data_IF_760857950019
#
_entry.id   IF_760857950019
#
_cell.length_a   1.000
_cell.length_b   1.000
_cell.length_c   1.000
_cell.angle_alpha   90.00
_cell.angle_beta   90.00
_cell.angle_gamma   90.00
#
_symmetry.space_group_name_H-M   'P 1'
#
loop_
_entity.id
_entity.type
_entity.pdbx_description
1 polymer ?
#
# COMPACT_ATOMS: atom_id res chain seq x y z
N UNK A 1 -66.39 -21.29 36.04
CA UNK A 1 -66.74 -20.14 36.20
C UNK A 1 -65.24 -19.84 36.65
N UNK A 2 -64.43 -18.47 35.41
CA UNK A 2 -63.51 -18.48 35.86
C UNK A 2 -63.15 -17.80 37.50
N UNK A 3 -61.63 -17.35 37.38
CA UNK A 3 -61.15 -15.62 38.12
C UNK A 3 -59.44 -15.72 37.13
N UNK A 4 -59.42 -15.03 36.28
CA UNK A 4 -58.09 -15.01 35.39
C UNK A 4 -57.42 -14.30 36.43
N UNK A 5 -55.78 -14.69 36.22
CA UNK A 5 -54.80 -14.17 36.68
C UNK A 5 -54.39 -12.85 36.46
N UNK A 6 -53.43 -11.99 37.24
CA UNK A 6 -52.61 -11.23 37.02
C UNK A 6 -51.51 -11.41 36.89
N UNK A 7 -50.59 -11.83 35.51
CA UNK A 7 -49.88 -11.28 35.55
C UNK A 7 -49.45 -10.25 35.51
N UNK A 8 -48.16 -9.56 36.59
CA UNK A 8 -47.60 -8.53 36.39
C UNK A 8 -46.81 -7.96 35.27
N UNK A 9 -47.55 -7.14 34.32
CA UNK A 9 -46.62 -6.36 32.92
C UNK A 9 -45.84 -5.50 33.72
N UNK A 10 -44.05 -6.30 33.41
CA UNK A 10 -43.06 -5.08 33.16
C UNK A 10 -43.20 -4.66 32.22
N UNK A 11 -43.55 -3.23 32.22
CA UNK A 11 -43.01 -1.96 31.03
C UNK A 11 -41.70 -2.08 31.17
N UNK A 12 -41.12 -2.70 30.42
CA UNK A 12 -39.54 -2.13 30.25
C UNK A 12 -39.59 -1.19 29.77
N UNK A 13 -39.74 0.57 29.87
CA UNK A 13 -39.62 1.60 28.91
C UNK A 13 -38.55 1.13 28.10
N UNK A 14 -38.09 0.71 27.35
CA UNK A 14 -36.90 1.13 26.23
C UNK A 14 -37.00 2.74 26.29
N UNK A 15 -35.97 3.54 26.74
CA UNK A 15 -35.43 4.38 26.29
C UNK A 15 -34.94 4.56 25.05
N UNK A 16 -35.66 4.97 23.94
CA UNK A 16 -35.48 4.82 22.37
C UNK A 16 -34.77 5.90 22.68
N UNK A 17 -33.74 5.73 22.31
CA UNK A 17 -32.54 6.97 22.00
C UNK A 17 -32.17 7.11 20.55
N UNK A 18 -33.55 7.83 20.60
CA UNK A 18 -33.76 8.44 19.16
C UNK A 18 -32.73 9.60 19.46
N UNK A 19 -31.18 9.53 19.63
CA UNK A 19 -30.12 11.20 18.98
C UNK A 19 -30.88 10.87 17.63
N UNK A 20 -31.73 11.43 17.22
CA UNK A 20 -31.62 12.31 15.97
C UNK A 20 -30.59 13.49 15.79
N UNK A 21 -29.23 12.61 15.48
CA UNK A 21 -28.40 13.52 14.80
C UNK A 21 -29.03 13.95 13.88
N UNK A 22 -28.41 15.51 13.40
CA UNK A 22 -28.96 16.00 12.47
C UNK A 22 -27.85 15.42 11.96
N UNK A 23 -27.93 14.35 10.67
CA UNK A 23 -26.64 14.22 9.19
C UNK A 23 -26.63 15.66 8.82
N UNK A 24 -25.36 16.47 8.95
CA UNK A 24 -24.87 17.65 8.55
C UNK A 24 -25.60 17.34 7.00
N UNK A 25 -26.15 17.32 6.10
CA UNK A 25 -26.10 16.74 4.82
C UNK A 25 -25.46 18.00 4.13
N UNK A 26 -24.41 18.17 4.29
CA UNK A 26 -23.67 18.71 3.48
C UNK A 26 -21.84 18.28 3.47
N UNK A 27 -21.80 16.90 3.54
CA UNK A 27 -20.54 16.85 3.70
C UNK A 27 -19.45 17.80 2.77
N UNK A 28 -18.90 18.76 3.28
CA UNK A 28 -18.10 19.87 2.62
C UNK A 28 -17.25 19.41 1.11
N UNK A 29 -17.85 19.49 0.20
CA UNK A 29 -17.04 18.81 -1.09
C UNK A 29 -15.56 19.33 -0.47
N UNK A 30 -14.73 18.53 -0.18
CA UNK A 30 -13.18 18.61 0.00
C UNK A 30 -12.61 18.59 -2.04
N UNK A 31 -11.67 19.97 -1.78
CA UNK A 31 -11.01 20.24 -3.06
C UNK A 31 -10.02 18.83 -3.06
N UNK A 32 -9.24 18.61 -4.34
CA UNK A 32 -8.86 17.76 -4.81
C UNK A 32 -7.19 17.56 -4.58
N UNK A 33 -6.66 18.72 -4.01
CA UNK A 33 -5.36 18.80 -3.23
C UNK A 33 -5.56 18.28 -2.33
N UNK A 34 -6.57 17.97 -0.99
CA UNK A 34 -7.14 17.37 -0.28
C UNK A 34 -6.79 16.09 -0.27
N UNK A 35 -7.16 15.50 -1.22
CA UNK A 35 -7.46 13.88 -1.50
C UNK A 35 -6.34 12.77 -0.44
N UNK A 36 -5.24 13.62 -0.66
CA UNK A 36 -4.02 12.73 0.37
C UNK A 36 -4.16 13.18 1.68
N UNK A 37 -4.38 13.96 2.15
CA UNK A 37 -4.22 14.53 3.97
C UNK A 37 -5.83 13.81 4.12
N UNK A 38 -6.76 13.52 3.70
CA UNK A 38 -7.87 13.19 3.90
C UNK A 38 -7.95 11.70 3.91
N UNK A 39 -6.92 11.25 2.66
CA UNK A 39 -6.33 9.63 2.88
C UNK A 39 -5.76 9.30 3.76
N UNK A 40 -4.64 9.86 4.27
CA UNK A 40 -3.53 9.98 5.27
C UNK A 40 -4.78 10.15 6.84
N UNK A 41 -5.15 10.74 7.22
CA UNK A 41 -6.11 11.14 8.19
C UNK A 41 -6.61 9.70 8.29
N UNK A 42 -7.73 9.18 7.14
CA UNK A 42 -9.01 8.03 7.26
C UNK A 42 -7.96 6.73 7.64
N UNK A 43 -6.40 6.67 6.78
CA UNK A 43 -5.49 5.54 7.31
C UNK A 43 -4.93 5.32 8.23
N UNK A 44 -4.74 6.62 9.25
CA UNK A 44 -4.58 6.71 10.52
C UNK A 44 -5.84 6.45 11.89
N UNK A 45 -6.89 6.76 11.45
CA UNK A 45 -8.11 6.21 11.91
C UNK A 45 -8.62 5.04 12.09
N UNK A 46 -8.33 4.45 10.78
CA UNK A 46 -9.19 2.81 10.38
C UNK A 46 -7.98 2.01 10.30
N UNK A 47 -6.96 1.93 9.71
CA UNK A 47 -5.97 0.40 9.25
C UNK A 47 -4.28 0.68 9.74
N UNK A 48 -4.12 1.29 10.06
CA UNK A 48 -2.60 2.03 10.72
C UNK A 48 -2.51 1.38 12.01
N UNK A 49 -3.00 1.41 12.39
CA UNK A 49 -3.08 0.37 14.25
C UNK A 49 -3.56 -1.35 13.79
N UNK A 50 -3.52 -1.37 12.88
CA UNK A 50 -4.07 -3.11 12.20
C UNK A 50 -2.85 -3.45 12.20
N UNK A 51 -1.91 -2.59 11.37
CA UNK A 51 -1.02 -3.05 10.32
C UNK A 51 0.34 -2.96 12.12
N UNK A 52 1.87 -4.47 11.51
CA UNK A 52 2.83 -4.48 12.32
C UNK A 52 3.33 -2.57 12.84
N UNK A 53 4.02 -2.11 13.52
CA UNK A 53 4.45 -0.98 14.03
C UNK A 53 5.88 -0.74 12.74
N UNK A 54 6.30 -1.92 12.59
CA UNK A 54 7.94 -1.42 11.37
C UNK A 54 6.80 -1.83 9.91
N UNK A 55 5.55 -1.63 10.06
CA UNK A 55 4.99 -1.78 8.66
C UNK A 55 4.34 -0.31 8.46
N UNK A 56 4.13 0.23 9.61
CA UNK A 56 3.03 1.41 9.71
C UNK A 56 3.44 2.69 8.83
N UNK A 57 4.80 3.35 8.84
CA UNK A 57 5.16 4.00 7.98
C UNK A 57 5.32 3.89 6.82
N UNK A 58 6.33 2.74 6.12
CA UNK A 58 5.83 2.35 4.49
C UNK A 58 4.88 2.43 3.99
N UNK A 59 3.60 1.62 4.76
CA UNK A 59 2.57 1.86 4.75
C UNK A 59 1.70 2.75 4.24
N UNK A 60 1.69 4.17 4.98
CA UNK A 60 1.75 5.11 4.68
C UNK A 60 2.36 6.32 3.91
N UNK A 61 3.40 6.29 3.55
CA UNK A 61 4.63 6.18 2.75
C UNK A 61 3.87 6.01 1.09
N UNK A 62 3.71 4.45 0.39
CA UNK A 62 3.22 4.11 -0.48
C UNK A 62 2.02 4.77 -0.77
N UNK A 63 1.07 4.90 0.62
CA UNK A 63 -0.58 5.62 0.78
C UNK A 63 -0.54 7.21 -0.28
N UNK A 64 0.79 7.60 0.32
CA UNK A 64 0.82 8.87 0.06
C UNK A 64 1.69 9.44 -1.30
N UNK A 65 2.57 8.04 -1.73
CA UNK A 65 2.81 8.30 -3.55
C UNK A 65 1.24 7.47 -4.55
N UNK A 66 0.73 7.13 -4.04
CA UNK A 66 -0.75 6.43 -4.09
C UNK A 66 -1.85 7.68 -4.32
N UNK A 67 -1.88 8.09 -3.52
CA UNK A 67 -2.87 9.14 -3.62
C UNK A 67 -3.23 10.16 -4.21
N UNK A 68 -2.04 11.15 -4.75
CA UNK A 68 -1.93 12.11 -5.98
C UNK A 68 -2.04 11.49 -7.52
N UNK A 69 -1.74 10.28 -7.23
CA UNK A 69 -1.61 9.47 -8.68
C UNK A 69 -3.02 8.85 -9.11
N UNK A 70 -4.15 8.63 -8.58
CA UNK A 70 -5.36 7.72 -8.76
C UNK A 70 -6.08 8.46 -9.06
N UNK A 71 -6.07 9.85 -9.43
CA UNK A 71 -6.87 10.37 -10.20
C UNK A 71 -6.89 10.51 -12.43
N UNK A 72 -5.05 10.56 -12.11
CA UNK A 72 -4.42 10.66 -13.63
C UNK A 72 -4.19 9.15 -14.38
N UNK A 73 -5.29 7.79 -13.34
CA UNK A 73 -4.74 6.62 -13.72
C UNK A 73 -6.20 6.16 -13.61
N UNK A 74 -7.28 6.72 -13.96
CA UNK A 74 -8.61 6.71 -13.66
C UNK A 74 -9.21 5.39 -12.47
N UNK A 75 -8.09 5.35 -11.32
CA UNK A 75 -8.46 4.38 -10.35
C UNK A 75 -8.01 3.15 -10.69
N UNK A 76 -7.21 2.76 -11.87
CA UNK A 76 -6.17 1.53 -12.68
C UNK A 76 -5.18 1.23 -11.53
N UNK A 77 -5.36 -0.13 -10.41
CA UNK A 77 -4.26 0.66 -9.23
C UNK A 77 -3.11 -0.13 -10.45
N UNK A 78 -2.91 -1.10 -10.82
CA UNK A 78 -1.84 -1.88 -11.87
C UNK A 78 -1.12 -1.34 -12.37
N UNK A 79 -1.82 -0.26 -13.69
CA UNK A 79 -0.73 0.78 -14.01
C UNK A 79 -0.23 1.61 -13.27
N UNK A 80 -0.74 2.17 -11.90
CA UNK A 80 0.01 3.23 -11.16
C UNK A 80 0.61 2.61 -10.74
N UNK A 81 0.64 1.24 -9.58
CA UNK A 81 1.41 0.57 -9.22
C UNK A 81 2.94 -0.09 -10.18
N UNK A 82 2.70 -0.09 -11.40
CA UNK A 82 3.52 -0.19 -12.03
C UNK A 82 4.47 0.89 -12.33
N UNK A 83 4.07 2.09 -12.47
CA UNK A 83 5.25 3.17 -12.33
C UNK A 83 5.88 3.83 -10.87
N UNK A 84 5.09 3.41 -10.31
CA UNK A 84 5.22 3.89 -8.80
C UNK A 84 6.41 2.99 -8.37
N UNK A 85 6.60 1.24 -8.53
CA UNK A 85 7.36 0.42 -8.08
C UNK A 85 8.83 0.66 -8.65
N UNK A 86 8.84 1.34 -10.17
CA UNK A 86 9.97 1.79 -10.99
C UNK A 86 10.73 2.97 -9.91
N UNK A 87 9.51 3.63 -10.21
CA UNK A 87 10.31 4.93 -8.96
C UNK A 87 10.56 4.86 -7.61
N UNK A 88 10.02 4.23 -7.00
CA UNK A 88 10.49 3.67 -5.28
C UNK A 88 11.79 2.43 -5.37
N UNK A 89 11.87 2.08 -6.49
CA UNK A 89 13.18 1.11 -6.31
C UNK A 89 14.34 1.81 -6.52
N UNK A 90 14.42 3.19 -7.15
CA UNK A 90 15.32 3.83 -7.16
C UNK A 90 15.89 4.49 -5.65
N UNK A 91 14.76 4.64 -4.64
CA UNK A 91 14.74 5.66 -3.78
C UNK A 91 14.83 5.25 -2.41
N UNK A 92 14.60 3.63 -2.20
CA UNK A 92 14.06 2.53 -1.33
C UNK A 92 14.98 1.49 -1.17
N UNK A 93 15.26 0.92 0.02
CA UNK A 93 15.91 -0.54 -0.19
C UNK A 93 14.76 -1.44 0.00
N UNK A 94 15.25 -2.59 -0.48
CA UNK A 94 14.33 -4.02 -0.86
C UNK A 94 13.08 -4.33 0.24
N UNK A 95 13.94 -4.41 0.89
CA UNK A 95 12.95 -4.73 2.31
C UNK A 95 11.65 -3.84 2.52
N UNK A 96 11.70 -2.64 1.62
CA UNK A 96 10.47 -2.07 1.84
C UNK A 96 9.49 -2.63 1.16
N UNK A 97 10.05 -3.38 0.22
CA UNK A 97 9.13 -3.93 -1.67
C UNK A 97 8.56 -5.26 -0.38
N UNK A 98 9.35 -5.66 0.51
CA UNK A 98 9.21 -7.03 1.26
C UNK A 98 7.65 -6.69 1.64
N UNK A 99 8.28 -5.62 2.80
CA UNK A 99 6.92 -5.08 3.75
C UNK A 99 5.60 -4.38 2.63
N UNK A 100 5.59 -4.31 1.45
CA UNK A 100 4.29 -3.48 0.79
C UNK A 100 3.97 -5.37 0.45
N UNK A 101 4.67 -6.28 0.22
CA UNK A 101 4.36 -7.71 -0.36
C UNK A 101 3.15 -8.09 0.82
N UNK A 102 3.83 -7.42 1.85
CA UNK A 102 3.40 -8.19 3.04
C UNK A 102 1.98 -7.49 3.64
N UNK A 103 1.87 -5.68 3.69
CA UNK A 103 1.06 -5.09 3.98
C UNK A 103 -0.29 -5.02 2.96
N UNK A 104 0.11 -4.90 1.88
CA UNK A 104 -0.71 -4.89 0.35
C UNK A 104 -2.18 -5.52 0.41
N UNK A 105 -2.70 -6.58 1.20
CA UNK A 105 -4.47 -7.00 0.91
C UNK A 105 -5.18 -5.90 1.84
N UNK A 106 -4.47 -5.35 3.16
CA UNK A 106 -4.84 -4.45 3.58
C UNK A 106 -5.48 -3.18 3.34
N UNK A 107 -3.59 -2.45 2.26
CA UNK A 107 -4.12 -1.47 1.55
C UNK A 107 -4.58 -1.47 0.67
N UNK A 108 -5.14 -2.47 -0.15
CA UNK A 108 -6.00 -2.23 -1.17
C UNK A 108 -7.31 -2.72 -0.67
N UNK A 109 -7.37 -3.03 -0.03
CA UNK A 109 -9.01 -3.38 0.96
C UNK A 109 -9.33 -2.13 1.32
N UNK A 110 -8.53 -0.92 2.01
CA UNK A 110 -8.49 0.46 2.28
C UNK A 110 -9.19 1.13 1.41
N UNK A 111 -8.06 1.26 0.27
CA UNK A 111 -8.17 1.84 -1.35
C UNK A 111 -9.73 1.76 -1.67
N UNK A 112 -10.18 0.42 -1.83
CA UNK A 112 -11.21 0.31 -2.36
C UNK A 112 -12.63 0.47 -1.67
N UNK A 113 -12.32 0.62 -0.02
CA UNK A 113 -13.70 1.24 0.55
C UNK A 113 -13.63 2.79 0.55
N UNK A 114 -12.49 2.92 0.89
CA UNK A 114 -12.54 4.86 1.73
C UNK A 114 -12.24 5.65 0.20
N UNK A 115 -11.14 5.50 -1.21
CA UNK A 115 -11.41 6.17 -2.24
C UNK A 115 -12.66 6.52 -2.88
N UNK A 116 -13.56 5.84 -2.94
CA UNK A 116 -14.95 6.26 -3.78
C UNK A 116 -15.56 6.91 -2.66
N UNK A 117 -15.67 6.74 -1.20
CA UNK A 117 -16.26 7.49 -0.41
C UNK A 117 -15.66 8.48 0.14
N UNK A 118 -14.37 9.31 -0.67
CA UNK A 118 -14.18 10.71 -0.52
C UNK A 118 -15.14 11.74 -1.44
N UNK A 119 -15.18 12.76 -0.39
CA UNK A 119 -16.25 13.65 -0.95
C UNK A 119 -15.72 14.83 -1.93
N UNK A 120 -15.74 13.60 -2.88
CA UNK A 120 -14.87 14.80 -4.32
C UNK A 120 -15.89 15.41 -5.09
N UNK A 121 -15.81 16.88 -5.65
CA UNK A 121 -16.70 17.25 -7.24
C UNK A 121 -17.07 16.19 -7.80
N UNK A 122 -16.08 15.45 -8.25
CA UNK A 122 -15.61 14.08 -9.02
C UNK A 122 -15.55 12.98 -8.35
N UNK A 123 -16.07 11.66 -8.18
CA UNK A 123 -15.72 10.84 -7.51
C UNK A 123 -15.10 9.84 -8.06
N UNK A 124 -13.75 9.45 -7.32
CA UNK A 124 -12.81 8.57 -8.02
C UNK A 124 -13.15 7.57 -7.35
N UNK A 125 -13.17 6.43 -8.64
CA UNK A 125 -13.00 4.70 -8.00
C UNK A 125 -12.42 3.89 -8.64
N UNK A 126 -11.69 3.17 -7.63
CA UNK A 126 -11.29 1.57 -8.05
C UNK A 126 -11.31 0.31 -8.84
N UNK A 127 -11.20 0.88 -10.09
CA UNK A 127 -12.11 0.22 -11.51
C UNK A 127 -11.02 -1.06 -12.18
N UNK A 128 -9.84 -1.09 -11.68
CA UNK A 128 -8.85 -2.30 -11.62
C UNK A 128 -7.90 -2.59 -10.45
N UNK A 129 -8.27 -3.97 -9.48
CA UNK A 129 -7.90 -4.25 -8.46
C UNK A 129 -6.47 -4.93 -8.96
N UNK A 130 -5.42 -4.83 -8.03
CA UNK A 130 -4.47 -5.45 -8.51
C UNK A 130 -3.96 -6.74 -7.50
N UNK A 131 -4.03 -7.71 -8.09
CA UNK A 131 -4.48 -9.10 -6.95
C UNK A 131 -2.79 -9.31 -6.05
N UNK A 132 -2.93 -10.21 -5.32
CA UNK A 132 -1.29 -10.31 -4.53
C UNK A 132 -0.20 -10.89 -5.36
N UNK A 133 -0.55 -11.63 -6.35
CA UNK A 133 0.08 -12.36 -7.38
C UNK A 133 0.78 -11.37 -8.46
N UNK A 134 0.40 -10.59 -8.77
CA UNK A 134 0.64 -9.81 -9.60
C UNK A 134 1.60 -8.72 -9.23
N UNK A 135 1.13 -8.32 -8.24
CA UNK A 135 1.96 -7.40 -7.44
C UNK A 135 3.38 -7.83 -6.91
N UNK A 136 3.49 -9.18 -6.49
CA UNK A 136 4.71 -10.11 -6.44
C UNK A 136 5.18 -9.85 -7.82
N UNK A 137 4.62 -10.21 -8.48
CA UNK A 137 5.78 -10.87 -10.18
C UNK A 137 5.65 -9.33 -10.66
N UNK A 138 5.31 -8.16 -10.45
CA UNK A 138 5.67 -6.43 -10.70
C UNK A 138 6.94 -6.18 -9.37
N UNK A 139 7.43 -6.62 -8.60
CA UNK A 139 7.88 -6.40 -7.28
C UNK A 139 9.28 -7.33 -8.29
N UNK A 140 9.17 -8.65 -8.29
CA UNK A 140 9.96 -9.54 -8.26
C UNK A 140 10.93 -8.83 -10.37
N UNK A 141 9.74 -8.24 -10.86
CA UNK A 141 10.85 -7.77 -12.08
C UNK A 141 11.37 -6.38 -11.81
N UNK A 142 10.78 -5.68 -11.04
CA UNK A 142 11.81 -4.45 -10.91
C UNK A 142 12.94 -5.01 -9.96
N UNK A 143 12.71 -5.71 -8.65
CA UNK A 143 14.15 -6.21 -8.20
C UNK A 143 15.00 -7.03 -8.99
N UNK A 144 14.71 -7.99 -9.41
CA UNK A 144 15.67 -8.88 -10.69
C UNK A 144 16.31 -7.42 -12.03
N UNK A 145 15.42 -6.74 -12.43
CA UNK A 145 16.04 -6.19 -13.45
C UNK A 145 16.70 -5.16 -12.84
N UNK A 146 16.78 -3.95 -11.37
CA UNK A 146 17.80 -3.48 -10.76
C UNK A 146 18.93 -4.46 -10.54
N UNK A 147 18.95 -5.18 -9.99
CA UNK A 147 19.78 -6.85 -9.42
C UNK A 147 21.05 -6.47 -10.84
N UNK A 148 20.29 -7.16 -12.24
CA UNK A 148 20.58 -7.28 -13.48
C UNK A 148 21.63 -6.31 -13.87
N UNK A 149 20.89 -5.11 -14.06
CA UNK A 149 21.92 -3.32 -14.08
C UNK A 149 23.13 -3.92 -13.15
N UNK A 150 22.94 -3.92 -11.80
CA UNK A 150 23.97 -3.74 -11.20
C UNK A 150 25.30 -4.59 -11.50
N UNK A 151 24.60 -6.06 -11.45
CA UNK A 151 25.43 -7.25 -11.49
C UNK A 151 26.38 -6.78 -12.83
N UNK A 152 26.32 -6.13 -13.51
CA UNK A 152 26.75 -5.66 -15.17
C UNK A 152 26.92 -4.32 -15.70
N UNK A 153 27.07 -3.73 -14.45
CA UNK A 153 27.71 -1.95 -14.23
C UNK A 153 28.92 -2.05 -14.13
N UNK A 154 30.04 -2.31 -15.31
CA UNK A 154 31.49 -2.92 -15.48
C UNK A 154 31.62 -2.64 -16.76
N UNK A 155 30.86 -3.72 -17.41
CA UNK A 155 30.94 -4.49 -18.14
C UNK A 155 30.80 -4.00 -19.96
N UNK A 156 31.30 -2.65 -19.88
CA UNK A 156 31.10 -1.77 -21.24
C UNK A 156 29.91 -0.97 -21.07
N UNK A 157 29.34 -1.24 -22.59
CA UNK A 157 27.57 -0.66 -22.44
C UNK A 157 27.39 -1.64 -22.66
N UNK A 158 26.56 -2.40 -21.35
CA UNK A 158 25.69 -3.70 -21.16
C UNK A 158 24.14 -3.53 -22.00
N UNK A 159 24.32 -4.06 -23.28
CA UNK A 159 23.36 -4.18 -24.08
C UNK A 159 22.18 -4.70 -23.49
N UNK A 160 20.72 -3.76 -23.30
CA UNK A 160 19.79 -3.92 -22.72
C UNK A 160 18.86 -5.30 -22.70
N UNK A 161 19.50 -5.95 -23.76
CA UNK A 161 18.75 -7.13 -23.90
C UNK A 161 19.62 -8.52 -22.79
N UNK A 162 21.40 -8.32 -22.73
CA UNK A 162 21.71 -8.54 -21.47
C UNK A 162 21.31 -8.84 -20.10
N UNK A 163 20.74 -6.93 -19.85
CA UNK A 163 20.19 -7.15 -19.04
C UNK A 163 18.50 -7.91 -18.63
N UNK A 164 18.00 -7.82 -19.78
CA UNK A 164 16.63 -8.50 -19.75
C UNK A 164 16.52 -10.27 -19.61
N UNK A 165 18.18 -10.82 -19.97
CA UNK A 165 18.09 -11.98 -20.19
C UNK A 165 18.60 -12.23 -18.68
N UNK A 166 19.38 -11.53 -18.30
CA UNK A 166 19.58 -11.68 -16.68
C UNK A 166 19.24 -11.91 -15.56
N UNK A 167 17.97 -10.38 -15.76
CA UNK A 167 16.83 -10.63 -15.04
C UNK A 167 16.17 -11.63 -15.02
N UNK A 168 15.39 -11.77 -16.45
CA UNK A 168 14.37 -13.33 -16.64
C UNK A 168 15.31 -14.41 -15.89
N UNK A 169 16.18 -14.64 -15.84
CA UNK A 169 17.34 -15.80 -14.55
C UNK A 169 16.88 -15.47 -13.35
N UNK A 170 16.74 -14.30 -12.89
CA UNK A 170 16.85 -14.65 -11.53
C UNK A 170 15.77 -14.59 -11.47
N UNK A 171 14.40 -13.61 -12.42
CA UNK A 171 12.97 -13.99 -11.86
C UNK A 171 12.44 -15.26 -11.87
N UNK A 172 13.17 -16.24 -12.86
CA UNK A 172 13.22 -17.65 -12.29
C UNK A 172 13.48 -18.27 -11.45
N UNK A 173 14.50 -18.00 -10.53
CA UNK A 173 14.64 -18.34 -9.82
C UNK A 173 14.31 -18.06 -8.51
N UNK A 174 13.62 -16.80 -8.14
CA UNK A 174 13.42 -16.21 -7.19
C UNK A 174 11.85 -16.25 -6.80
N UNK A 175 11.16 -16.27 -7.81
CA UNK A 175 9.52 -16.67 -8.30
C UNK A 175 9.04 -17.82 -8.43
N UNK A 176 8.52 -18.76 -7.64
CA UNK A 176 8.00 -19.88 -7.32
C UNK A 176 6.50 -20.10 -6.94
N UNK A 177 5.77 -20.64 -7.17
CA UNK A 177 4.44 -20.94 -6.99
C UNK A 177 3.70 -19.56 -6.87
N UNK A 178 3.86 -18.36 -7.55
CA UNK A 178 2.91 -17.89 -7.19
C UNK A 178 3.79 -16.66 -6.36
N UNK A 179 4.48 -16.98 -5.42
CA UNK A 179 5.50 -16.47 -4.75
C UNK A 179 6.87 -15.78 -5.01
N UNK A 180 6.70 -14.70 -4.18
CA UNK A 180 8.48 -14.25 -4.07
C UNK A 180 8.81 -15.11 -3.52
N UNK A 181 10.34 -15.64 -3.31
CA UNK A 181 10.89 -16.12 -1.78
C UNK A 181 12.10 -15.09 -1.40
N UNK A 182 11.24 -14.35 -0.67
CA UNK A 182 12.68 -13.29 0.07
C UNK A 182 13.19 -13.77 0.61
N UNK A 183 13.54 -14.91 0.73
CA UNK A 183 15.19 -15.37 1.75
C UNK A 183 15.92 -15.48 0.75
N UNK A 184 15.81 -15.67 -0.80
CA UNK A 184 16.17 -15.70 -1.87
C UNK A 184 16.70 -14.44 -2.37
N UNK A 185 15.69 -13.47 -2.39
CA UNK A 185 15.97 -12.16 -2.72
C UNK A 185 17.61 -11.38 -1.71
N UNK A 186 16.77 -11.47 -0.42
CA UNK A 186 17.56 -11.60 0.27
C UNK A 186 19.12 -11.56 0.23
N UNK A 187 19.08 -12.58 0.14
CA UNK A 187 20.45 -12.99 -0.41
C UNK A 187 21.23 -12.90 -1.66
N UNK A 188 20.43 -12.38 -2.53
CA UNK A 188 20.76 -11.80 -3.86
C UNK A 188 21.53 -10.36 -3.98
N UNK A 189 20.72 -9.59 -2.87
CA UNK A 189 20.67 -8.00 -2.55
C UNK A 189 21.54 -7.90 -1.46
N UNK A 190 21.46 -8.45 -0.65
CA UNK A 190 22.67 -8.24 0.54
C UNK A 190 24.11 -7.54 0.18
N UNK A 191 24.99 -8.19 -1.20
CA UNK A 191 26.51 -7.48 -1.45
C UNK A 191 25.77 -5.93 -2.17
N UNK A 192 24.70 -5.79 -1.84
CA UNK A 192 24.22 -4.41 -2.78
C UNK A 192 23.55 -3.51 -1.43
N UNK A 193 24.66 -2.46 -0.99
CA UNK A 193 24.28 -1.82 0.26
C UNK A 193 23.63 -0.88 -0.39
N UNK A 194 22.41 -0.51 0.11
CA UNK A 194 21.86 0.89 -0.08
C UNK A 194 22.14 2.09 0.74
N UNK A 195 22.78 2.81 0.12
CA UNK A 195 23.04 4.33 0.64
C UNK A 195 22.03 5.34 0.75
N UNK A 196 21.88 5.94 1.97
CA UNK A 196 20.44 6.90 2.41
C UNK A 196 21.48 8.38 1.95
N UNK A 197 20.62 8.76 1.00
CA UNK A 197 20.67 10.12 0.78
C UNK A 197 20.52 11.27 2.09
N UNK A 198 21.62 11.85 1.86
CA UNK A 198 21.73 12.85 3.24
C UNK A 198 20.95 13.89 3.38
N UNK A 199 20.63 14.72 2.11
CA UNK A 199 19.75 16.00 1.68
C UNK A 199 17.87 15.64 2.44
N UNK A 200 17.80 14.02 2.64
CA UNK A 200 16.61 13.99 3.07
C UNK A 200 16.53 14.23 4.49
N UNK A 201 15.26 14.35 4.95
CA UNK A 201 14.45 14.95 6.31
C UNK A 201 14.76 14.16 7.05
N UNK A 202 15.10 14.02 8.81
CA UNK A 202 15.56 13.20 9.51
C UNK A 202 14.47 12.06 9.55
N UNK A 203 13.30 12.37 9.21
CA UNK A 203 12.21 11.50 9.51
C UNK A 203 12.16 10.23 8.39
N UNK A 204 12.68 10.79 7.41
CA UNK A 204 12.58 10.12 6.10
C UNK A 204 14.27 9.33 6.50
N UNK A 205 15.05 10.10 7.04
CA UNK A 205 16.34 8.80 6.76
C UNK A 205 16.30 7.88 8.14
N UNK A 206 15.70 8.07 9.40
CA UNK A 206 15.22 7.41 10.42
C UNK A 206 14.25 5.88 10.09
N UNK A 207 13.55 6.74 9.53
CA UNK A 207 12.77 5.32 8.47
C UNK A 207 13.18 4.54 7.45
N UNK A 208 14.21 4.83 6.70
CA UNK A 208 15.15 4.42 5.69
C UNK A 208 15.99 3.17 6.64
N UNK A 209 16.51 3.80 7.81
CA UNK A 209 18.07 2.94 8.51
C UNK A 209 17.09 1.76 9.17
N UNK A 210 15.53 2.48 10.01
CA UNK A 210 15.20 1.33 10.53
C UNK A 210 14.47 0.03 9.91
N UNK A 211 14.33 0.51 8.06
CA UNK A 211 14.26 -0.51 7.08
C UNK A 211 15.39 -0.83 7.04
N UNK A 212 16.49 -0.45 6.48
CA UNK A 212 17.45 -1.54 6.28
C UNK A 212 17.96 -2.43 7.05
N UNK A 213 17.30 -2.04 8.40
CA UNK A 213 18.14 -3.24 9.78
C UNK A 213 17.31 -4.44 9.87
N UNK A 214 16.32 -4.55 8.94
CA UNK A 214 15.42 -5.80 8.90
C UNK A 214 15.72 -6.85 7.95
#
# INVERSE_FOLDING_TARGET
MPKQGQFAKSVRQKKLNDFKVKRHDQGAVIDETQLTDFLTVRFALTIKKKLPSVQRESAQRLLQEIAPRLRNRDGRLADLMAELIVELNAKTPWQFFWQISDFWPVLQKFLQKEVPAVPLSQRILIRQLLSQTELERMLGQALTQKTAAAMLLGQGQAEAAKINQLSGLLMADLYQETHLNWQKVRQLLAPFAFSIDEELDETTRQWLRDLTAL
#
